data_IF_506626540059
#
_entry.id   IF_506626540059
#
_cell.length_a   1.000
_cell.length_b   1.000
_cell.length_c   1.000
_cell.angle_alpha   90.00
_cell.angle_beta   90.00
_cell.angle_gamma   90.00
#
_symmetry.space_group_name_H-M   'P 1'
#
loop_
_entity.id
_entity.type
_entity.pdbx_description
1 polymer ?
#
# COMPACT_ATOMS: atom_id res chain seq x y z
N UNK A 1 -13.37 -6.53 -16.10
CA UNK A 1 -14.16 -4.97 -15.37
C UNK A 1 -12.80 -4.02 -16.18
N UNK A 2 -13.38 -2.72 -16.24
CA UNK A 2 -12.39 -2.03 -16.65
C UNK A 2 -12.10 -1.05 -15.35
N UNK A 3 -10.69 -1.42 -14.88
CA UNK A 3 -9.69 -0.59 -14.00
C UNK A 3 -10.15 0.73 -14.44
N UNK A 4 -10.21 1.80 -13.74
CA UNK A 4 -10.37 3.01 -14.02
C UNK A 4 -8.67 3.69 -13.42
N UNK A 5 -7.45 3.41 -14.31
CA UNK A 5 -6.31 4.28 -13.59
C UNK A 5 -6.67 5.78 -13.11
N UNK A 6 -6.48 5.46 -11.50
CA UNK A 6 -6.57 6.51 -11.09
C UNK A 6 -5.26 7.64 -10.89
N UNK A 7 -4.85 8.46 -11.98
CA UNK A 7 -3.92 9.52 -12.12
C UNK A 7 -4.17 10.14 -10.93
N UNK A 8 -2.98 9.64 -9.41
CA UNK A 8 -2.76 11.24 -8.53
C UNK A 8 -1.93 12.22 -9.05
N UNK A 9 -2.70 13.36 -9.08
CA UNK A 9 -2.16 14.65 -9.25
C UNK A 9 -1.42 15.33 -7.68
N UNK A 10 -0.06 14.87 -8.22
CA UNK A 10 0.41 15.41 -6.83
C UNK A 10 0.01 17.21 -6.31
N UNK A 11 -0.18 17.05 -5.21
CA UNK A 11 0.08 18.21 -4.22
C UNK A 11 1.64 18.22 -4.15
N UNK A 12 2.65 18.47 -4.36
CA UNK A 12 4.03 17.76 -4.19
C UNK A 12 4.32 19.35 -3.14
N UNK A 13 4.16 19.17 -1.81
CA UNK A 13 5.27 20.24 -1.13
C UNK A 13 6.42 19.80 -0.85
N UNK A 14 7.32 20.48 -1.83
CA UNK A 14 8.92 20.52 -2.35
C UNK A 14 9.47 21.61 -1.12
N UNK A 15 10.04 20.53 0.07
CA UNK A 15 10.62 21.53 1.07
C UNK A 15 12.33 21.57 0.74
N UNK A 16 12.85 22.09 -0.57
CA UNK A 16 14.31 22.28 -0.94
C UNK A 16 14.67 23.14 -0.05
N UNK A 17 15.56 21.64 0.74
CA UNK A 17 16.72 22.93 1.43
C UNK A 17 18.10 23.13 0.15
N UNK A 18 18.80 24.47 0.34
CA UNK A 18 19.72 24.64 0.29
C UNK A 18 21.12 24.37 0.77
N UNK A 19 21.47 23.54 0.00
CA UNK A 19 23.06 23.66 0.15
C UNK A 19 23.56 24.44 -0.88
N UNK A 20 24.59 25.94 -0.64
CA UNK A 20 25.14 26.29 -0.79
C UNK A 20 26.74 25.85 -0.40
N UNK A 21 27.65 24.85 -1.37
CA UNK A 21 28.92 24.89 -1.27
C UNK A 21 29.48 24.93 -2.83
N UNK A 22 30.34 25.35 -3.18
CA UNK A 22 31.68 25.48 -4.14
C UNK A 22 32.46 24.14 -3.89
N UNK A 23 33.27 23.36 -4.84
CA UNK A 23 33.87 22.59 -4.40
C UNK A 23 33.42 21.20 -5.53
N UNK A 24 34.84 21.10 -6.32
CA UNK A 24 35.05 20.04 -7.86
C UNK A 24 35.34 18.64 -7.37
N UNK A 25 34.40 18.54 -5.91
CA UNK A 25 34.34 16.59 -6.02
C UNK A 25 33.54 15.77 -7.04
N UNK A 26 33.64 14.96 -7.81
CA UNK A 26 33.04 13.81 -8.49
C UNK A 26 31.54 14.31 -7.53
N UNK A 27 30.83 14.41 -9.11
CA UNK A 27 29.09 14.37 -8.84
C UNK A 27 28.41 13.50 -8.00
N UNK A 28 28.62 13.62 -6.23
CA UNK A 28 27.45 12.38 -5.92
C UNK A 28 26.09 13.00 -7.01
N UNK A 29 25.85 11.90 -7.20
CA UNK A 29 24.46 12.27 -8.28
C UNK A 29 23.55 12.54 -6.99
N UNK A 30 22.57 13.57 -7.56
CA UNK A 30 22.22 14.57 -6.20
C UNK A 30 21.00 13.65 -5.40
N UNK A 31 21.03 13.68 -4.48
CA UNK A 31 20.41 12.54 -3.69
C UNK A 31 18.97 12.89 -3.68
N UNK A 32 18.13 12.40 -4.87
CA UNK A 32 16.56 13.15 -5.38
C UNK A 32 16.15 13.02 -3.94
N UNK A 33 15.13 13.83 -3.52
CA UNK A 33 14.79 13.87 -2.49
C UNK A 33 13.48 13.25 -2.36
N UNK A 34 13.05 12.24 -1.41
CA UNK A 34 11.99 11.80 -1.05
C UNK A 34 10.48 12.00 -1.27
N UNK A 35 10.13 11.69 -1.95
CA UNK A 35 8.15 11.89 -2.07
C UNK A 35 7.49 11.65 -1.80
N UNK A 36 6.66 12.36 -0.68
CA UNK A 36 5.68 11.18 0.37
C UNK A 36 3.85 11.51 -0.40
N UNK A 37 3.50 10.38 -0.29
CA UNK A 37 1.97 10.55 -0.49
C UNK A 37 1.17 10.24 0.62
N UNK A 38 0.44 10.56 0.55
CA UNK A 38 -0.69 10.34 1.82
C UNK A 38 -2.02 10.27 1.26
N UNK A 39 -3.36 8.78 1.77
CA UNK A 39 -4.30 8.58 1.49
C UNK A 39 -4.75 8.23 3.14
N UNK A 40 -5.90 8.66 3.16
CA UNK A 40 -6.61 8.64 4.30
C UNK A 40 -7.96 8.53 4.20
N UNK A 41 -8.21 8.07 3.08
CA UNK A 41 -9.55 8.00 2.35
C UNK A 41 -10.58 8.91 2.15
N UNK A 42 -10.59 9.78 2.12
CA UNK A 42 -11.48 10.59 2.38
C UNK A 42 -12.24 11.56 1.15
N UNK A 43 -11.06 11.51 0.30
CA UNK A 43 -11.35 11.30 -1.20
C UNK A 43 -11.94 10.40 -2.00
N UNK A 44 -13.22 10.37 -2.54
CA UNK A 44 -13.70 9.38 -3.00
C UNK A 44 -12.97 8.25 -4.12
N UNK A 45 -12.31 9.05 -4.86
CA UNK A 45 -11.11 8.18 -5.85
C UNK A 45 -10.25 7.44 -5.27
N UNK A 46 -9.60 7.62 -3.60
CA UNK A 46 -9.00 6.80 -3.38
C UNK A 46 -8.85 5.25 -3.32
N UNK A 47 -9.69 4.42 -3.51
CA UNK A 47 -10.19 2.90 -3.25
C UNK A 47 -10.26 2.32 -4.58
N UNK A 48 -9.24 1.96 -5.31
CA UNK A 48 -9.19 1.30 -6.65
C UNK A 48 -8.99 -0.02 -5.95
N UNK A 49 -10.56 -0.89 -5.80
CA UNK A 49 -10.53 -2.18 -5.21
C UNK A 49 -10.06 -3.00 -6.34
N UNK A 50 -8.76 -4.68 -6.14
CA UNK A 50 -8.73 -5.17 -6.77
C UNK A 50 -9.48 -6.47 -6.17
N UNK A 51 -9.76 -7.65 -6.37
CA UNK A 51 -10.11 -8.91 -5.50
C UNK A 51 -9.32 -9.85 -6.59
N UNK A 52 -8.74 -11.17 -5.47
CA UNK A 52 -8.13 -12.17 -6.03
C UNK A 52 -8.75 -13.26 -7.28
N UNK A 53 -9.94 -13.05 -7.64
CA UNK A 53 -10.47 -13.64 -8.48
C UNK A 53 -11.54 -14.74 -8.37
N UNK A 54 -11.78 -14.99 -7.28
CA UNK A 54 -12.15 -16.28 -6.52
C UNK A 54 -13.42 -15.66 -6.21
N UNK A 55 -14.62 -16.96 -6.46
CA UNK A 55 -16.32 -16.44 -6.43
C UNK A 55 -16.12 -15.94 -4.63
N UNK A 56 -16.46 -14.56 -4.41
CA UNK A 56 -17.14 -13.57 -3.67
C UNK A 56 -16.87 -13.86 -2.10
N UNK A 57 -15.95 -13.65 -1.52
CA UNK A 57 -15.39 -13.76 -0.61
C UNK A 57 -14.54 -12.60 0.33
N UNK A 58 -14.39 -11.71 -0.53
CA UNK A 58 -13.40 -10.56 -0.27
C UNK A 58 -14.30 -8.98 -0.80
N UNK A 59 -14.29 -7.80 -0.14
CA UNK A 59 -14.76 -6.59 -0.44
C UNK A 59 -14.07 -5.30 0.55
N UNK A 60 -13.51 -5.02 -0.17
CA UNK A 60 -13.24 -3.50 0.26
C UNK A 60 -13.99 -1.90 0.09
N UNK A 61 -14.38 -1.14 1.35
CA UNK A 61 -15.14 -0.23 0.94
C UNK A 61 -14.79 0.72 2.06
N UNK A 62 -15.46 1.66 1.59
CA UNK A 62 -15.59 2.89 2.55
C UNK A 62 -16.42 2.67 3.47
N UNK A 63 -15.46 2.88 5.19
CA UNK A 63 -16.47 3.08 6.10
C UNK A 63 -16.24 4.41 7.15
N UNK A 64 -17.21 5.22 7.68
CA UNK A 64 -17.29 6.35 8.12
C UNK A 64 -17.46 6.10 9.54
N UNK A 65 -17.16 4.98 10.26
CA UNK A 65 -17.71 4.47 11.13
C UNK A 65 -16.83 4.24 12.48
N UNK A 66 -15.50 3.60 12.02
CA UNK A 66 -14.61 3.16 12.45
C UNK A 66 -13.64 3.94 11.54
N UNK A 67 -12.87 4.63 12.29
CA UNK A 67 -12.12 5.88 11.48
C UNK A 67 -10.84 6.33 12.20
N UNK A 68 -9.55 6.15 11.70
CA UNK A 68 -8.24 6.78 12.60
C UNK A 68 -8.19 8.44 12.47
N UNK A 69 -8.46 8.65 11.25
CA UNK A 69 -8.19 10.39 10.97
C UNK A 69 -8.97 10.42 9.97
N UNK A 70 -9.56 11.88 10.00
CA UNK A 70 -10.38 12.24 8.90
C UNK A 70 -11.69 11.79 9.36
N UNK A 71 -12.46 11.63 8.05
CA UNK A 71 -13.73 10.74 7.93
C UNK A 71 -14.19 9.70 7.45
N UNK A 72 -13.70 8.92 7.04
CA UNK A 72 -13.53 7.35 6.35
C UNK A 72 -12.27 7.07 6.64
N UNK A 73 -12.05 5.82 6.67
CA UNK A 73 -11.50 4.64 6.46
C UNK A 73 -11.67 3.68 5.90
N UNK A 74 -10.63 2.68 4.77
CA UNK A 74 -10.48 2.09 4.25
C UNK A 74 -11.16 0.71 4.85
N UNK A 75 -12.25 -0.54 4.99
CA UNK A 75 -12.65 -1.57 5.51
C UNK A 75 -12.63 -2.87 4.42
N UNK A 76 -12.01 -3.28 5.08
CA UNK A 76 -11.46 -4.83 4.76
C UNK A 76 -11.97 -5.90 4.89
N UNK A 77 -13.07 -6.26 4.60
CA UNK A 77 -14.12 -7.22 4.58
C UNK A 77 -13.95 -8.65 4.01
N UNK A 78 -13.84 -9.78 4.42
CA UNK A 78 -13.25 -11.28 4.12
C UNK A 78 -13.43 -12.18 4.68
N UNK A 79 -13.66 -13.13 3.85
CA UNK A 79 -14.32 -14.52 3.99
C UNK A 79 -14.08 -15.56 3.04
N UNK A 80 -12.71 -16.12 3.95
CA UNK A 80 -11.68 -16.86 3.27
C UNK A 80 -12.42 -18.33 3.82
N UNK A 81 -12.72 -18.88 2.57
CA UNK A 81 -13.50 -20.48 2.66
C UNK A 81 -12.31 -21.95 2.59
N UNK A 82 -11.58 -21.79 1.58
CA UNK A 82 -10.69 -22.58 0.95
C UNK A 82 -9.25 -22.20 0.85
N UNK A 83 -8.55 -20.63 0.79
CA UNK A 83 -7.62 -20.43 0.48
C UNK A 83 -6.91 -19.05 1.00
N UNK A 84 -6.23 -18.67 1.15
CA UNK A 84 -5.28 -17.77 1.42
C UNK A 84 -5.58 -16.41 1.02
N UNK A 85 -6.93 -15.89 0.35
CA UNK A 85 -7.43 -14.67 -0.74
C UNK A 85 -6.13 -13.38 0.32
N UNK A 86 -6.14 -12.36 -0.69
CA UNK A 86 -5.81 -11.03 -0.22
C UNK A 86 -6.29 -10.15 -0.97
N UNK A 87 -7.47 -9.02 -0.48
CA UNK A 87 -8.07 -8.06 -0.53
C UNK A 87 -6.79 -7.06 -1.05
N UNK A 88 -6.80 -5.82 -2.10
CA UNK A 88 -5.90 -4.62 -1.58
C UNK A 88 -6.54 -3.28 -2.16
N UNK A 89 -5.55 -2.45 -1.96
CA UNK A 89 -5.91 -1.13 -2.56
C UNK A 89 -4.65 -0.34 -3.48
N UNK A 90 -4.60 0.03 -4.95
CA UNK A 90 -3.80 0.00 -5.58
C UNK A 90 -3.55 1.23 -6.12
N UNK A 91 -2.38 1.95 -5.97
CA UNK A 91 -1.98 2.91 -6.73
C UNK A 91 -0.64 3.52 -7.69
N UNK A 92 -0.93 3.79 -8.53
CA UNK A 92 -0.12 4.20 -9.59
C UNK A 92 0.57 5.65 -10.08
N UNK A 93 2.45 5.35 -9.53
CA UNK A 93 2.68 6.34 -9.98
C UNK A 93 3.31 6.44 -11.18
N UNK A 94 3.27 8.21 -12.37
CA UNK A 94 3.75 7.69 -13.46
C UNK A 94 5.21 8.37 -13.13
N UNK A 95 5.87 8.06 -14.40
CA UNK A 95 6.99 8.32 -14.65
C UNK A 95 7.73 8.64 -13.02
N UNK A 96 8.32 6.99 -12.35
CA UNK A 96 8.48 7.40 -11.10
C UNK A 96 10.65 7.66 -11.90
N UNK A 97 11.61 8.29 -10.50
CA UNK A 97 12.60 8.20 -10.30
C UNK A 97 13.29 7.19 -11.25
N UNK A 98 14.23 7.46 -12.27
CA UNK A 98 14.93 6.44 -12.81
C UNK A 98 15.83 5.56 -11.92
N UNK A 99 15.94 4.46 -11.46
CA UNK A 99 17.18 3.94 -10.75
C UNK A 99 16.60 1.95 -10.37
N UNK A 100 18.11 1.88 -10.15
CA UNK A 100 18.03 0.25 -10.28
C UNK A 100 17.97 -0.01 -9.07
N UNK A 101 17.19 0.75 -8.42
CA UNK A 101 17.59 0.63 -6.80
C UNK A 101 16.44 1.99 -6.12
N UNK A 102 15.11 2.22 -6.64
CA UNK A 102 14.33 3.28 -6.31
C UNK A 102 14.18 2.58 -4.80
N UNK A 103 14.40 3.59 -3.50
CA UNK A 103 13.65 3.08 -2.15
C UNK A 103 12.58 3.70 -1.89
N UNK A 104 11.39 2.54 -1.64
CA UNK A 104 10.40 2.53 -1.45
C UNK A 104 9.57 2.41 -0.14
N UNK A 105 9.21 3.29 0.78
CA UNK A 105 8.33 3.13 2.29
C UNK A 105 7.40 3.39 2.34
N UNK A 106 6.47 2.04 2.63
CA UNK A 106 5.20 2.10 3.04
C UNK A 106 4.76 1.97 4.24
N UNK A 107 4.23 2.86 4.91
CA UNK A 107 3.74 2.68 6.13
C UNK A 107 1.64 2.84 5.99
N UNK A 108 0.74 2.12 6.70
CA UNK A 108 -0.23 2.52 6.90
C UNK A 108 -0.71 2.11 8.65
N UNK A 109 -1.96 2.25 8.83
CA UNK A 109 -2.30 2.03 10.54
C UNK A 109 -3.23 0.71 10.05
N UNK A 110 -3.47 -0.29 10.80
CA UNK A 110 -4.39 -1.49 11.09
C UNK A 110 -5.47 -1.75 11.92
N UNK A 111 -6.44 -1.66 12.31
CA UNK A 111 -7.77 -1.86 13.05
C UNK A 111 -8.04 -3.30 13.05
N UNK A 112 -8.01 -4.39 13.60
CA UNK A 112 -9.42 -5.10 13.57
C UNK A 112 -10.33 -5.20 14.65
N UNK A 113 -11.23 -6.12 13.74
CA UNK A 113 -12.86 -6.04 14.70
C UNK A 113 -12.79 -7.23 15.34
N UNK A 114 -11.56 -7.94 15.04
CA UNK A 114 -11.76 -9.44 15.97
C UNK A 114 -10.07 -9.24 16.79
N UNK A 115 -10.30 -9.65 17.94
CA UNK A 115 -8.53 -9.65 18.69
C UNK A 115 -8.36 -10.51 19.05
N UNK A 116 -6.97 -10.45 19.21
CA UNK A 116 -6.23 -11.72 19.24
C UNK A 116 -5.17 -12.59 18.81
N UNK A 117 -3.97 -12.71 18.97
CA UNK A 117 -2.88 -13.03 17.87
C UNK A 117 -3.17 -14.67 17.62
N UNK A 118 -3.76 -15.22 18.48
CA UNK A 118 -4.45 -16.55 17.80
C UNK A 118 -5.55 -16.24 16.63
N UNK A 119 -4.63 -16.76 15.55
CA UNK A 119 -5.15 -16.52 14.00
C UNK A 119 -5.76 -14.79 13.87
N UNK A 120 -4.03 -14.02 13.93
CA UNK A 120 -3.80 -12.71 13.17
C UNK A 120 -3.51 -12.88 11.57
N UNK A 121 -4.10 -12.85 10.36
CA UNK A 121 -4.04 -12.49 9.19
C UNK A 121 -3.05 -11.68 9.14
N UNK A 122 -2.26 -11.24 7.93
CA UNK A 122 -1.21 -10.32 7.77
C UNK A 122 -1.54 -9.06 6.90
N UNK A 123 -0.84 -7.83 7.48
CA UNK A 123 -0.79 -6.71 6.90
C UNK A 123 0.07 -7.15 5.79
N UNK A 124 -0.24 -6.76 4.56
CA UNK A 124 0.04 -6.65 3.41
C UNK A 124 0.74 -5.40 2.48
N UNK A 125 1.92 -5.16 1.85
CA UNK A 125 2.39 -3.93 0.89
C UNK A 125 2.99 -4.45 -0.20
N UNK A 126 3.12 -3.84 -1.23
CA UNK A 126 3.75 -4.23 -2.67
C UNK A 126 4.15 -2.81 -3.01
N UNK A 127 5.39 -3.18 -3.58
CA UNK A 127 5.93 -1.92 -4.47
C UNK A 127 6.90 -2.93 -5.66
N UNK A 128 6.83 -2.19 -6.84
CA UNK A 128 7.30 -3.01 -7.93
C UNK A 128 6.81 -2.33 -9.11
N UNK A 129 7.35 -2.90 -10.23
CA UNK A 129 7.20 -2.19 -11.65
C UNK A 129 5.97 -3.28 -12.78
N UNK A 130 5.89 -4.30 -11.54
CA UNK A 130 4.51 -5.27 -12.27
C UNK A 130 3.44 -5.10 -11.60
N UNK A 131 2.51 -5.83 -11.97
CA UNK A 131 0.94 -5.93 -11.34
C UNK A 131 0.87 -6.22 -10.33
N UNK A 132 0.27 -5.71 -9.16
CA UNK A 132 0.80 -6.47 -7.95
C UNK A 132 -0.29 -8.27 -8.15
N UNK A 133 -0.95 -8.37 -9.27
CA UNK A 133 -2.06 -9.49 -9.49
C UNK A 133 -1.19 -10.21 -10.62
N UNK A 134 -0.75 -11.56 -10.43
CA UNK A 134 -1.14 -12.60 -11.66
C UNK A 134 -1.84 -12.77 -12.09
N UNK A 135 -2.19 -12.70 -12.96
CA UNK A 135 -3.01 -13.83 -14.56
C UNK A 135 -3.26 -14.94 -13.79
N UNK A 136 -2.44 -15.56 -12.90
CA UNK A 136 -2.21 -16.97 -12.63
C UNK A 136 -3.26 -17.20 -11.05
N UNK A 137 -3.83 -16.08 -10.76
CA UNK A 137 -4.45 -16.15 -9.75
C UNK A 137 -3.80 -16.20 -8.18
N UNK A 138 -2.23 -16.17 -8.52
CA UNK A 138 -1.36 -15.99 -7.21
C UNK A 138 -0.62 -14.81 -6.62
N UNK A 139 -0.42 -14.44 -6.09
CA UNK A 139 0.19 -12.56 -5.94
C UNK A 139 1.28 -12.14 -6.72
N UNK A 140 1.91 -11.62 -7.06
CA UNK A 140 2.77 -11.29 -7.90
C UNK A 140 4.13 -11.64 -6.53
N UNK A 141 5.27 -11.60 -7.15
CA UNK A 141 6.39 -11.96 -6.80
C UNK A 141 6.66 -10.55 -6.21
N UNK A 142 7.00 -10.24 -4.93
CA UNK A 142 7.20 -9.10 -4.31
C UNK A 142 6.43 -8.11 -3.38
N UNK A 143 5.50 -9.40 -2.84
CA UNK A 143 4.74 -8.90 -1.51
C UNK A 143 5.19 -9.11 -0.38
N UNK A 144 5.40 -7.92 0.65
CA UNK A 144 5.96 -8.46 1.97
C UNK A 144 4.58 -8.15 3.04
N UNK A 145 4.80 -9.25 4.21
CA UNK A 145 3.50 -9.57 4.68
C UNK A 145 4.32 -9.02 6.13
N UNK A 146 3.36 -8.51 7.25
CA UNK A 146 3.49 -8.41 8.52
C UNK A 146 2.69 -9.16 9.46
N UNK A 147 2.42 -9.54 10.60
CA UNK A 147 1.28 -10.51 11.06
C UNK A 147 0.91 -9.38 11.66
N UNK A 148 -0.60 -9.84 12.03
CA UNK A 148 -1.67 -8.62 12.56
C UNK A 148 -1.76 -9.04 14.04
N UNK A 149 -0.79 -8.74 15.16
CA UNK A 149 -1.06 -9.72 16.32
C UNK A 149 -1.27 -8.65 17.42
N UNK A 150 -1.74 -6.90 17.18
CA UNK A 150 -2.58 -6.22 18.03
C UNK A 150 -3.67 -6.33 18.41
N UNK A 151 -4.41 -5.81 19.68
CA UNK A 151 -5.73 -6.04 20.45
C UNK A 151 -6.26 -5.92 19.34
N UNK A 152 -8.14 -6.92 19.75
CA UNK A 152 -9.00 -6.27 18.86
C UNK A 152 -9.36 -4.78 18.81
N UNK A 153 -9.82 -4.04 18.29
CA UNK A 153 -10.56 -3.02 18.41
C UNK A 153 -8.98 -1.91 18.29
N UNK A 154 -7.72 -1.80 18.07
CA UNK A 154 -7.07 -0.99 18.61
C UNK A 154 -6.66 -0.56 17.24
N UNK A 155 -5.62 0.40 16.83
CA UNK A 155 -4.87 0.86 15.65
C UNK A 155 -3.30 0.57 15.61
N UNK A 156 -3.04 -0.25 14.89
CA UNK A 156 -1.31 -0.39 15.06
C UNK A 156 -0.82 0.30 13.64
N UNK A 157 0.31 0.59 13.78
CA UNK A 157 1.30 1.32 12.54
C UNK A 157 2.17 -0.08 11.89
N UNK A 158 1.86 -0.28 11.17
CA UNK A 158 2.85 -1.26 9.87
C UNK A 158 3.59 -0.36 9.28
N UNK A 159 5.12 -0.92 9.18
CA UNK A 159 5.91 -0.16 8.13
C UNK A 159 6.59 -1.44 7.16
N UNK A 160 6.93 -1.31 5.92
CA UNK A 160 7.41 -1.57 5.07
C UNK A 160 8.35 -1.21 4.36
N UNK A 161 9.70 -1.64 3.88
CA UNK A 161 10.69 -1.04 3.05
C UNK A 161 11.12 -2.12 2.10
N UNK A 162 11.07 -1.70 1.26
CA UNK A 162 11.64 -2.57 -0.46
C UNK A 162 12.62 -1.34 -1.41
N UNK A 163 13.13 -1.93 -2.43
CA UNK A 163 13.48 -0.82 -3.54
C UNK A 163 13.10 -2.05 -4.78
N UNK A 164 13.22 -1.03 -5.74
CA UNK A 164 12.56 -1.20 -6.69
C UNK A 164 13.42 -0.89 -7.95
N UNK A 165 13.79 -1.98 -8.73
CA UNK A 165 14.39 -1.31 -10.15
C UNK A 165 13.62 -0.90 -11.20
N UNK A 166 13.25 0.75 -11.49
CA UNK A 166 12.60 1.72 -12.22
C UNK A 166 12.69 1.88 -13.52
N UNK A 167 14.22 0.96 -13.50
CA UNK A 167 14.83 1.65 -15.10
C UNK A 167 14.08 1.67 -16.44
N UNK A 168 13.89 2.40 -17.28
CA UNK A 168 13.22 2.46 -18.55
C UNK A 168 11.74 2.06 -18.05
N UNK A 169 11.28 1.90 -16.55
CA UNK A 169 9.65 1.82 -16.36
C UNK A 169 9.27 2.98 -16.55
N UNK A 170 7.86 3.08 -17.09
CA UNK A 170 7.20 4.15 -16.51
C UNK A 170 6.18 4.28 -15.49
N UNK A 171 5.69 3.45 -14.80
CA UNK A 171 5.15 3.08 -13.92
C UNK A 171 5.56 2.29 -12.16
N UNK A 172 5.03 2.93 -11.45
CA UNK A 172 5.69 2.45 -10.31
C UNK A 172 3.85 2.08 -9.66
N UNK A 173 3.78 0.81 -9.45
CA UNK A 173 2.39 0.31 -8.70
C UNK A 173 3.14 0.00 -7.28
N UNK A 174 2.23 0.28 -6.33
CA UNK A 174 2.32 0.55 -4.89
C UNK A 174 0.96 0.00 -4.75
N UNK A 175 1.10 -0.99 -3.15
CA UNK A 175 -0.61 -1.83 -2.86
C UNK A 175 -0.15 -1.88 -1.38
N UNK A 176 -1.48 -1.51 -0.80
CA UNK A 176 -2.01 -1.85 0.19
C UNK A 176 -3.15 -3.09 0.61
N UNK A 177 -2.94 -4.07 1.38
CA UNK A 177 -3.76 -4.92 1.87
C UNK A 177 -3.81 -5.67 2.96
N UNK A 178 -4.61 -6.62 3.08
CA UNK A 178 -4.99 -7.95 3.76
C UNK A 178 -4.28 -8.85 3.42
N UNK A 179 -3.88 -9.44 3.68
CA UNK A 179 -3.70 -11.24 3.33
C UNK A 179 -4.07 -12.19 4.26
N UNK A 180 -5.28 -13.40 3.64
CA UNK A 180 -5.80 -14.33 4.63
C UNK A 180 -4.17 -15.43 4.78
N UNK A 181 -4.32 -16.00 5.34
CA UNK A 181 -3.54 -17.25 6.35
C UNK A 181 -4.25 -17.89 6.39
N UNK A 182 -5.68 -18.20 6.62
CA UNK A 182 -6.29 -19.53 7.02
C UNK A 182 -8.04 -19.05 6.71
N UNK A 183 -8.66 -19.85 6.08
CA UNK A 183 -10.08 -20.00 6.13
C UNK A 183 -10.92 -19.13 7.32
N UNK A 184 -11.33 -17.65 7.15
CA UNK A 184 -12.35 -16.98 8.22
C UNK A 184 -12.98 -15.64 7.67
N UNK A 185 -13.64 -15.88 8.33
CA UNK A 185 -14.67 -14.86 8.38
C UNK A 185 -13.91 -13.47 9.05
N UNK A 186 -13.25 -12.39 8.90
CA UNK A 186 -13.00 -10.93 9.55
C UNK A 186 -13.04 -9.82 8.93
N UNK A 187 -13.16 -8.52 9.77
CA UNK A 187 -13.05 -7.33 8.96
C UNK A 187 -11.38 -6.43 9.81
N UNK A 188 -11.40 -6.08 8.55
CA UNK A 188 -9.65 -5.23 8.76
C UNK A 188 -9.81 -3.64 8.78
N UNK A 189 -9.82 -3.28 9.17
CA UNK A 189 -9.87 -1.50 8.60
C UNK A 189 -8.38 -0.95 8.39
N UNK A 190 -8.11 -0.28 7.88
CA UNK A 190 -6.69 0.34 7.09
C UNK A 190 -7.05 1.76 6.98
N UNK A 191 -6.35 2.75 7.37
CA UNK A 191 -6.12 4.19 7.43
C UNK A 191 -4.90 4.47 7.60
N UNK A 192 -4.77 6.18 7.18
CA UNK A 192 -3.47 6.76 6.96
C UNK A 192 -2.49 6.20 6.40
N UNK A 193 -2.71 5.94 5.02
CA UNK A 193 -1.47 5.05 4.37
C UNK A 193 -0.67 6.43 4.01
N UNK A 194 0.98 6.08 4.25
CA UNK A 194 1.88 6.92 3.71
C UNK A 194 2.68 6.16 2.56
N UNK A 195 3.29 6.81 1.39
CA UNK A 195 4.14 6.24 0.19
C UNK A 195 5.32 6.93 0.44
N UNK A 196 6.36 6.48 0.74
CA UNK A 196 7.57 7.57 0.48
C UNK A 196 8.39 6.83 -0.74
N UNK A 197 8.80 7.90 -1.51
CA UNK A 197 9.81 7.45 -2.95
C UNK A 197 10.73 7.93 -3.09
N UNK A 198 11.93 7.06 -2.72
CA UNK A 198 13.21 8.28 -3.27
C UNK A 198 14.42 7.55 -2.39
#
# INVERSE_FOLDING_TARGET
>A
MLSRKLTAIAAAVVTAGAALFAGDAAATPARTTAVTYTYDFDNLDDVVQHDDGGTSGYWVDKNGTVVRSGSTAARFRIRSFNSAGKPWIQWYYSNPQQSSALPVEISFYVRSSSGGSANAWNAAAYAGTANPHSDSGSPSAGWQYQSITHTANTWAKYTFTTTVNTLSQSELDVAVGIAATWPATRTYYVDDVVVKVG
#
